data_IF_533174872287
#
_entry.id   IF_533174872287
#
_cell.length_a   1.000
_cell.length_b   1.000
_cell.length_c   1.000
_cell.angle_alpha   90.00
_cell.angle_beta   90.00
_cell.angle_gamma   90.00
#
_symmetry.space_group_name_H-M   'P 1'
#
loop_
_entity.id
_entity.type
_entity.pdbx_description
1 polymer ?
#
# COMPACT_ATOMS: atom_id res chain seq x y z
N UNK A 1 -17.33 -4.48 -6.61
CA UNK A 1 -17.26 -5.49 -7.72
C UNK A 1 -15.41 -5.02 -7.59
N UNK A 2 -14.74 -6.28 -7.35
CA UNK A 2 -13.38 -6.42 -7.66
C UNK A 2 -13.40 -5.99 -8.66
N UNK A 3 -12.09 -5.02 -8.64
CA UNK A 3 -11.87 -4.11 -9.88
C UNK A 3 -10.05 -4.92 -10.67
N UNK A 4 -10.45 -5.34 -11.56
CA UNK A 4 -9.48 -5.84 -12.55
C UNK A 4 -7.77 -5.44 -11.92
N UNK A 5 -6.50 -6.09 -11.43
CA UNK A 5 -5.57 -5.66 -11.54
C UNK A 5 -4.97 -4.54 -12.37
N UNK A 6 -4.48 -3.23 -11.97
CA UNK A 6 -3.60 -2.32 -12.86
C UNK A 6 -2.39 -2.97 -13.64
N UNK A 7 -2.32 -4.16 -14.07
CA UNK A 7 -1.22 -4.71 -14.45
C UNK A 7 0.06 -3.84 -15.14
N UNK A 8 -1.09 -3.18 -16.13
CA UNK A 8 0.16 -2.19 -16.67
C UNK A 8 0.59 -0.76 -15.96
N UNK A 9 0.07 -0.74 -14.91
CA UNK A 9 0.51 0.76 -14.24
C UNK A 9 1.56 0.23 -13.62
N UNK A 10 1.07 -0.91 -12.55
CA UNK A 10 2.69 -1.75 -12.07
C UNK A 10 3.22 -1.97 -13.02
N UNK A 11 3.52 -2.77 -13.63
CA UNK A 11 5.00 -2.83 -14.47
C UNK A 11 5.35 -1.22 -15.04
N UNK A 12 4.88 -0.40 -15.30
CA UNK A 12 5.46 0.86 -15.82
C UNK A 12 5.91 1.63 -14.31
N UNK A 13 5.11 0.95 -13.53
CA UNK A 13 5.84 2.16 -12.20
C UNK A 13 7.20 1.10 -11.79
N UNK A 14 7.29 -0.25 -11.86
CA UNK A 14 8.42 -0.62 -11.14
C UNK A 14 9.46 -0.66 -12.49
N UNK A 15 8.98 -0.39 -13.52
CA UNK A 15 10.41 -0.03 -14.65
C UNK A 15 10.80 0.93 -14.56
N UNK A 16 9.98 1.86 -13.93
CA UNK A 16 10.25 3.73 -13.81
C UNK A 16 11.60 3.76 -12.98
N UNK A 17 11.90 2.79 -12.07
CA UNK A 17 12.83 3.12 -11.26
C UNK A 17 14.62 2.27 -11.21
N UNK A 18 14.87 1.13 -12.20
CA UNK A 18 15.62 0.53 -12.55
C UNK A 18 15.39 0.22 -13.90
N UNK A 19 16.55 -0.69 -14.94
CA UNK A 19 16.63 -1.28 -15.54
C UNK A 19 16.78 -2.53 -15.45
N UNK A 20 15.42 -3.46 -14.99
CA UNK A 20 15.26 -4.53 -14.32
C UNK A 20 14.04 -5.27 -15.33
N UNK A 21 14.27 -6.39 -15.32
CA UNK A 21 13.36 -7.12 -16.58
C UNK A 21 12.37 -7.89 -15.35
N UNK A 22 11.15 -7.92 -15.27
CA UNK A 22 9.69 -8.48 -14.37
C UNK A 22 9.59 -9.57 -15.09
N UNK A 23 9.92 -11.08 -14.47
CA UNK A 23 9.47 -12.42 -14.71
C UNK A 23 7.61 -12.28 -14.74
N UNK A 24 7.78 -13.36 -15.15
CA UNK A 24 6.35 -13.63 -15.43
C UNK A 24 5.63 -13.56 -14.32
N UNK A 25 4.33 -13.47 -14.00
CA UNK A 25 3.36 -12.93 -12.84
C UNK A 25 3.82 -12.50 -11.68
N UNK A 26 5.59 -11.48 -11.82
CA UNK A 26 5.73 -11.22 -10.88
C UNK A 26 5.10 -9.73 -10.67
N UNK A 27 4.33 -9.38 -11.70
CA UNK A 27 3.03 -8.16 -11.28
C UNK A 27 1.84 -8.92 -10.14
N UNK A 28 1.25 -10.10 -9.84
CA UNK A 28 0.71 -10.51 -9.54
C UNK A 28 1.08 -10.24 -7.49
N UNK A 29 2.68 -10.55 -7.15
CA UNK A 29 3.22 -10.41 -6.54
C UNK A 29 3.26 -9.18 -5.84
N UNK A 30 3.96 -8.03 -6.71
CA UNK A 30 3.64 -6.89 -6.25
C UNK A 30 2.48 -6.52 -5.88
N UNK A 31 1.58 -7.01 -6.26
CA UNK A 31 -0.20 -5.97 -6.01
C UNK A 31 -0.12 -6.94 -4.77
N UNK A 32 -0.03 -8.38 -4.65
CA UNK A 32 -0.12 -8.59 -3.60
C UNK A 32 0.30 -7.95 -1.86
N UNK A 33 1.63 -7.94 -2.15
CA UNK A 33 2.08 -6.59 -1.53
C UNK A 33 1.42 -5.15 -1.09
N UNK A 34 1.53 -4.51 -2.24
CA UNK A 34 0.15 -3.43 -2.14
C UNK A 34 -0.94 -3.56 -1.40
N UNK A 35 -1.46 -4.64 -1.88
CA UNK A 35 -2.78 -4.84 -0.93
C UNK A 35 -2.52 -5.27 0.76
N UNK A 36 -1.84 -5.60 0.82
CA UNK A 36 -1.49 -6.13 2.45
C UNK A 36 -0.77 -5.11 2.93
N UNK A 37 -0.40 -4.05 1.90
CA UNK A 37 0.69 -3.10 3.10
C UNK A 37 -0.62 -1.76 3.09
N UNK A 38 -1.46 -1.87 2.19
CA UNK A 38 -2.62 -0.87 2.35
C UNK A 38 -3.73 -1.28 3.50
N UNK A 39 -3.82 -2.68 3.32
CA UNK A 39 -4.58 -3.21 4.80
C UNK A 39 -4.30 -2.94 5.89
N UNK A 40 -2.88 -2.87 6.17
CA UNK A 40 -2.16 -2.90 7.62
C UNK A 40 -2.35 -1.40 7.04
N UNK A 41 -2.52 -0.50 6.52
CA UNK A 41 -2.36 1.04 6.70
C UNK A 41 -3.60 1.58 6.96
N UNK A 42 -4.96 0.48 6.37
CA UNK A 42 -6.23 0.88 6.99
C UNK A 42 -6.41 0.60 8.44
N UNK A 43 -6.11 -0.61 8.55
CA UNK A 43 -6.01 -0.96 10.21
C UNK A 43 -5.41 -0.11 10.94
N UNK A 44 -4.40 0.43 10.94
CA UNK A 44 -3.32 1.36 11.90
C UNK A 44 -4.13 2.43 11.69
N UNK A 45 -4.34 3.05 10.60
CA UNK A 45 -5.16 4.47 10.80
C UNK A 45 -6.14 4.49 11.38
N UNK A 46 -6.94 3.32 11.36
CA UNK A 46 -8.50 3.28 11.90
C UNK A 46 -8.60 3.25 13.37
N UNK A 47 -7.28 2.70 13.82
CA UNK A 47 -6.94 2.52 15.12
C UNK A 47 -6.58 4.05 16.03
N UNK A 48 -5.95 4.72 14.75
CA UNK A 48 -5.50 6.00 15.35
C UNK A 48 -6.64 6.42 15.42
N UNK A 49 -7.73 6.94 14.44
CA UNK A 49 -8.57 7.26 14.76
C UNK A 49 -9.83 7.11 15.51
N UNK A 50 -9.44 6.06 16.52
CA UNK A 50 -10.38 5.40 17.56
C UNK A 50 -9.97 5.89 18.61
N UNK A 51 -8.50 5.63 18.73
CA UNK A 51 -7.91 6.58 20.09
C UNK A 51 -8.18 7.68 19.95
N UNK A 52 -8.43 9.01 18.77
CA UNK A 52 -8.60 10.06 18.84
C UNK A 52 -10.21 10.43 18.95
N UNK A 53 -10.97 9.57 18.93
CA UNK A 53 -12.04 9.84 19.10
C UNK A 53 -12.64 9.96 18.13
N UNK A 54 -12.20 10.08 16.89
CA UNK A 54 -12.79 10.54 15.84
C UNK A 54 -14.06 9.38 14.83
N UNK A 55 -14.82 9.57 14.73
CA UNK A 55 -16.07 8.38 13.79
C UNK A 55 -15.49 8.46 12.47
N UNK A 56 -14.49 9.57 11.76
CA UNK A 56 -14.15 8.71 10.24
C UNK A 56 -12.57 8.83 10.51
N UNK A 57 -12.16 7.94 9.18
CA UNK A 57 -10.93 8.34 9.16
C UNK A 57 -9.93 9.60 8.44
N UNK A 58 -9.69 10.28 8.78
CA UNK A 58 -8.94 11.72 8.76
C UNK A 58 -7.49 12.01 7.79
N UNK A 59 -7.00 12.93 7.35
CA UNK A 59 -5.49 13.04 6.36
C UNK A 59 -4.56 12.72 7.63
N UNK A 60 -4.95 13.07 8.70
CA UNK A 60 -3.74 13.62 9.71
C UNK A 60 -3.35 12.43 10.88
N UNK A 61 -4.68 11.00 10.56
CA UNK A 61 -4.26 9.83 10.83
C UNK A 61 -3.34 9.07 10.18
N UNK A 62 -3.94 9.22 9.36
CA UNK A 62 -3.07 8.14 7.96
C UNK A 62 -1.58 8.91 7.53
N UNK A 63 -1.49 10.03 8.15
CA UNK A 63 0.05 10.78 8.15
C UNK A 63 0.63 9.90 9.55
N UNK A 64 -0.22 9.90 10.63
CA UNK A 64 0.92 10.04 11.59
C UNK A 64 1.18 8.27 11.21
N UNK A 65 0.43 7.50 10.63
CA UNK A 65 0.60 5.90 10.88
C UNK A 65 1.60 5.71 9.65
N UNK A 66 1.56 5.92 8.42
CA UNK A 66 2.67 5.98 7.75
C UNK A 66 3.84 5.96 7.21
N UNK A 67 4.40 6.94 8.57
CA UNK A 67 6.37 6.74 8.46
C UNK A 67 6.49 5.62 8.54
N UNK A 68 5.80 5.03 9.61
CA UNK A 68 5.93 3.81 10.67
C UNK A 68 5.80 2.12 9.41
N UNK A 69 5.08 2.33 8.87
CA UNK A 69 4.77 1.19 8.20
C UNK A 69 5.60 1.14 7.19
N UNK A 70 5.54 2.18 6.40
CA UNK A 70 7.05 2.34 5.21
C UNK A 70 7.87 1.99 5.54
N UNK A 71 8.49 2.24 6.83
CA UNK A 71 9.77 1.19 7.02
C UNK A 71 9.47 0.37 8.03
N UNK A 72 8.75 -0.25 8.38
CA UNK A 72 8.43 -1.58 8.30
C UNK A 72 8.75 -2.56 7.10
N UNK A 73 7.50 -2.09 5.85
CA UNK A 73 7.40 -2.43 4.78
C UNK A 73 8.87 -2.42 3.89
N UNK A 74 10.11 -1.93 4.37
CA UNK A 74 11.09 -2.21 3.59
C UNK A 74 11.90 -3.71 4.16
N UNK A 75 12.22 -4.19 2.79
CA UNK A 75 12.52 -5.77 2.76
C UNK A 75 14.09 -5.15 2.97
#
# INVERSE_FOLDING_TARGET
>A
MLKKVPKATLKSLMKKKANIRIGTAADAMVELNVLLFLHSLAEEARTKAFEEKSATIKAHHVKAVSKKLLKQARG
#
